data_IF_925035588612
#
_entry.id   IF_925035588612
#
_cell.length_a   1.000
_cell.length_b   1.000
_cell.length_c   1.000
_cell.angle_alpha   90.00
_cell.angle_beta   90.00
_cell.angle_gamma   90.00
#
_symmetry.space_group_name_H-M   'P 1'
#
loop_
_entity.id
_entity.type
_entity.pdbx_description
1 polymer ?
#
# COMPACT_ATOMS: atom_id res chain seq x y z
N UNK A 1 54.98 -30.04 27.13
CA UNK A 1 54.05 -30.24 25.63
C UNK A 1 52.70 -29.95 25.94
N UNK A 2 52.02 -29.02 25.90
CA UNK A 2 50.89 -28.18 25.79
C UNK A 2 49.73 -28.02 24.71
N UNK A 3 49.10 -28.63 24.54
CA UNK A 3 48.37 -27.89 23.07
C UNK A 3 47.11 -27.04 23.55
N UNK A 4 47.38 -25.93 23.37
CA UNK A 4 46.07 -24.95 23.65
C UNK A 4 45.36 -25.26 22.65
N UNK A 5 44.15 -25.62 23.02
CA UNK A 5 43.06 -25.16 22.26
C UNK A 5 42.00 -24.26 21.73
N UNK A 6 42.37 -23.82 21.15
CA UNK A 6 41.90 -22.28 20.80
C UNK A 6 39.97 -22.89 20.12
N UNK A 7 39.04 -22.31 20.92
CA UNK A 7 37.55 -22.92 21.05
C UNK A 7 37.40 -21.52 20.33
N UNK A 8 36.87 -22.02 18.85
CA UNK A 8 36.20 -20.88 18.02
C UNK A 8 34.96 -20.93 18.46
N UNK A 9 34.33 -19.81 19.02
CA UNK A 9 32.79 -19.28 19.16
C UNK A 9 32.16 -18.22 17.62
N UNK A 10 31.88 -19.48 16.72
CA UNK A 10 30.82 -18.72 16.12
C UNK A 10 29.88 -17.72 16.24
N UNK A 11 29.74 -16.70 16.79
CA UNK A 11 28.79 -15.77 16.83
C UNK A 11 27.71 -15.98 15.81
N UNK A 12 26.65 -16.70 15.74
CA UNK A 12 25.40 -16.93 14.58
C UNK A 12 24.93 -15.09 14.86
N UNK A 13 25.45 -14.25 14.61
CA UNK A 13 24.50 -12.95 14.12
C UNK A 13 23.28 -13.40 13.57
N UNK A 14 22.20 -13.30 14.54
CA UNK A 14 20.62 -12.91 13.80
C UNK A 14 20.87 -12.28 12.54
N UNK A 15 20.61 -12.98 11.45
CA UNK A 15 20.58 -11.73 10.35
C UNK A 15 19.30 -11.24 10.26
N UNK A 16 19.12 -10.39 11.42
CA UNK A 16 17.56 -9.27 11.67
C UNK A 16 17.45 -8.55 10.25
N UNK A 17 17.23 -9.26 9.37
CA UNK A 17 16.22 -9.34 7.67
C UNK A 17 15.11 -8.15 8.27
N UNK A 18 15.79 -6.66 8.15
CA UNK A 18 15.17 -5.47 8.00
C UNK A 18 13.71 -5.59 6.94
N UNK A 19 12.46 -5.12 7.70
CA UNK A 19 11.50 -5.05 6.39
C UNK A 19 12.21 -4.25 4.94
N UNK A 20 11.86 -5.17 3.75
CA UNK A 20 12.16 -4.37 2.65
C UNK A 20 11.01 -4.22 2.14
N UNK A 21 10.69 -3.09 2.36
CA UNK A 21 9.12 -2.28 1.90
C UNK A 21 9.48 -1.90 0.15
N UNK A 22 10.67 -1.81 -0.08
CA UNK A 22 11.17 -0.92 -1.37
C UNK A 22 12.06 -1.56 -1.70
N UNK A 23 12.23 -2.55 -2.65
CA UNK A 23 13.93 -3.20 -3.45
C UNK A 23 13.84 -2.22 -5.20
N UNK A 24 15.42 -2.61 -4.88
CA UNK A 24 16.14 -1.51 -5.61
C UNK A 24 15.34 -0.80 -7.06
N UNK A 25 15.07 -1.94 -7.37
CA UNK A 25 14.33 -1.99 -8.83
C UNK A 25 13.20 -1.16 -9.17
N UNK A 26 12.49 -1.14 -7.73
CA UNK A 26 10.96 -0.31 -7.27
C UNK A 26 10.76 0.59 -7.38
N UNK A 27 9.55 1.66 -7.47
CA UNK A 27 9.52 2.93 -7.21
C UNK A 27 7.88 2.89 -5.71
N UNK A 28 8.10 3.62 -5.36
CA UNK A 28 6.95 3.96 -4.42
C UNK A 28 5.62 4.73 -5.09
N UNK A 29 4.44 3.60 -5.57
CA UNK A 29 3.09 4.54 -5.99
C UNK A 29 2.77 5.45 -4.90
N UNK A 30 2.63 5.00 -3.81
CA UNK A 30 1.49 5.40 -2.94
C UNK A 30 1.78 4.80 -1.47
N UNK A 31 2.47 5.57 -0.31
CA UNK A 31 2.69 4.54 1.06
C UNK A 31 2.28 5.48 2.41
N UNK A 32 1.58 5.04 3.35
CA UNK A 32 1.63 5.58 4.62
C UNK A 32 2.06 4.81 5.74
N UNK A 33 1.95 5.66 6.71
CA UNK A 33 1.66 4.74 7.90
C UNK A 33 0.31 5.01 8.50
N UNK A 34 0.08 3.62 9.18
CA UNK A 34 -0.70 3.63 10.12
C UNK A 34 -0.99 4.29 11.19
N UNK A 35 -2.09 4.56 12.06
CA UNK A 35 -2.32 4.37 13.65
C UNK A 35 -1.60 3.93 14.62
N UNK A 36 -1.55 2.09 13.95
CA UNK A 36 -1.34 1.52 14.77
C UNK A 36 0.27 1.12 14.73
N UNK A 37 0.99 1.72 13.97
CA UNK A 37 2.93 1.67 13.56
C UNK A 37 2.49 0.77 12.86
N UNK A 38 1.93 0.30 11.97
CA UNK A 38 2.02 -0.12 10.49
C UNK A 38 2.62 0.33 9.19
N UNK A 39 2.86 -0.15 8.34
CA UNK A 39 3.38 0.65 7.22
C UNK A 39 2.76 0.22 5.87
N UNK A 40 1.31 0.68 4.89
CA UNK A 40 0.68 0.64 4.10
C UNK A 40 2.04 0.60 2.74
N UNK A 41 2.60 -0.01 1.75
CA UNK A 41 3.40 0.89 0.63
C UNK A 41 2.71 0.12 -0.44
N UNK A 42 2.47 0.80 -1.80
CA UNK A 42 1.80 0.54 -3.03
C UNK A 42 3.48 0.51 -3.70
N UNK A 43 4.04 -0.29 -4.76
CA UNK A 43 5.06 -0.17 -5.20
C UNK A 43 5.21 -0.88 -6.57
N UNK A 44 5.47 -0.07 -7.55
CA UNK A 44 5.67 -0.74 -8.77
C UNK A 44 7.14 -1.10 -9.57
N UNK A 45 7.56 -1.91 -9.87
CA UNK A 45 8.79 -1.72 -10.77
C UNK A 45 9.26 -0.72 -11.85
N UNK A 46 10.66 -0.34 -11.85
CA UNK A 46 10.29 1.08 -12.18
C UNK A 46 10.49 1.05 -14.23
N UNK A 47 10.21 -0.23 -14.41
CA UNK A 47 9.78 -0.52 -15.97
C UNK A 47 8.50 -1.11 -15.86
N UNK A 48 7.80 -0.86 -14.99
CA UNK A 48 5.97 -1.07 -15.03
C UNK A 48 6.00 -2.95 -15.31
N UNK A 49 6.97 -3.81 -14.78
CA UNK A 49 6.68 -5.19 -14.88
C UNK A 49 5.80 -5.85 -14.13
N UNK A 50 5.85 -5.24 -12.82
CA UNK A 50 4.70 -5.50 -11.75
C UNK A 50 4.17 -4.49 -10.79
N UNK A 51 3.31 -4.32 -9.84
CA UNK A 51 2.83 -3.61 -8.80
C UNK A 51 2.63 -4.56 -7.73
N UNK A 52 2.62 -3.82 -6.77
CA UNK A 52 2.38 -4.79 -5.53
C UNK A 52 2.34 -4.08 -4.21
N UNK A 53 1.10 -4.03 -3.25
CA UNK A 53 0.91 -4.30 -1.92
C UNK A 53 1.92 -4.72 -0.96
N UNK A 54 2.14 -3.88 -0.07
CA UNK A 54 2.90 -4.10 0.91
C UNK A 54 2.26 -3.88 1.85
N UNK A 55 1.95 -4.69 3.51
CA UNK A 55 1.33 -4.07 4.86
C UNK A 55 1.93 -5.02 5.79
N UNK A 56 2.58 -4.17 6.51
CA UNK A 56 3.38 -4.67 8.15
C UNK A 56 3.80 -4.29 9.08
N UNK A 57 4.55 -4.24 10.01
CA UNK A 57 5.31 -3.52 10.69
C UNK A 57 6.37 -2.76 10.48
N UNK A 58 7.43 -1.91 11.02
CA UNK A 58 8.67 -1.62 10.95
C UNK A 58 9.66 -2.82 10.50
N UNK A 59 9.58 -3.74 11.00
CA UNK A 59 10.32 -4.87 11.50
C UNK A 59 10.18 -5.93 10.31
N UNK A 60 9.08 -6.55 9.58
CA UNK A 60 8.28 -7.19 8.70
C UNK A 60 7.28 -6.17 8.10
N UNK A 61 7.62 -7.54 6.43
CA UNK A 61 6.45 -7.12 5.73
C UNK A 61 5.11 -8.56 6.58
N UNK A 62 4.07 -8.43 6.72
CA UNK A 62 3.11 -9.06 6.86
C UNK A 62 2.30 -9.60 6.12
N UNK A 63 2.35 -8.66 5.24
CA UNK A 63 0.84 -9.05 3.87
C UNK A 63 1.47 -8.59 2.35
N UNK A 64 1.54 -9.48 1.63
CA UNK A 64 2.06 -8.65 -0.02
C UNK A 64 0.96 -9.39 -0.74
N UNK A 65 0.12 -8.49 -1.59
CA UNK A 65 -0.25 -9.00 -3.10
C UNK A 65 -0.25 -8.14 -3.77
N UNK A 66 -0.07 -9.07 -5.50
CA UNK A 66 -0.52 -9.91 -5.57
C UNK A 66 1.16 -10.63 -5.03
N UNK A 67 0.84 -12.14 -4.65
CA UNK A 67 2.19 -12.61 -4.32
C UNK A 67 3.00 -12.80 -5.62
N UNK A 68 3.16 -12.93 -6.52
CA UNK A 68 3.45 -13.36 -7.66
C UNK A 68 3.72 -11.93 -8.39
N UNK A 69 4.93 -11.04 -8.71
CA UNK A 69 5.78 -10.22 -9.16
C UNK A 69 5.65 -10.28 -11.22
N UNK A 70 4.82 -9.48 -11.91
CA UNK A 70 4.48 -10.19 -13.32
C UNK A 70 3.49 -8.41 -13.80
N UNK A 71 3.52 -8.80 -15.37
CA UNK A 71 2.55 -7.89 -15.56
C UNK A 71 1.19 -8.11 -15.36
N UNK A 72 1.23 -9.40 -15.45
CA UNK A 72 -0.65 -10.18 -14.93
C UNK A 72 -0.96 -9.08 -13.47
N UNK A 73 0.40 -8.85 -12.53
CA UNK A 73 -0.33 -8.08 -10.76
C UNK A 73 -0.87 -7.14 -11.12
N UNK A 74 -0.78 -6.54 -12.20
CA UNK A 74 -1.69 -4.99 -12.97
C UNK A 74 -3.07 -5.67 -12.74
N UNK A 75 -3.69 -6.25 -13.48
CA UNK A 75 -4.70 -6.32 -13.51
C UNK A 75 -5.56 -7.29 -12.57
N UNK A 76 -4.86 -7.32 -11.52
CA UNK A 76 -5.59 -7.71 -10.22
C UNK A 76 -6.04 -6.72 -9.05
N UNK A 77 -5.55 -4.99 -9.54
CA UNK A 77 -6.17 -4.08 -9.14
C UNK A 77 -7.40 -3.39 -9.93
N UNK A 78 -8.47 -2.91 -9.05
CA UNK A 78 -9.18 -1.95 -9.82
C UNK A 78 -9.09 -0.13 -9.36
N UNK A 79 -8.77 0.49 -9.82
CA UNK A 79 -8.33 2.12 -9.64
C UNK A 79 -9.78 2.93 -10.21
N UNK A 80 -10.41 3.41 -9.28
CA UNK A 80 -11.78 4.22 -9.30
C UNK A 80 -11.05 5.51 -9.20
N UNK A 81 -11.20 6.76 -9.55
CA UNK A 81 -11.10 8.39 -8.90
C UNK A 81 -12.01 9.08 -9.47
N UNK A 82 -12.67 9.85 -8.53
CA UNK A 82 -13.91 11.07 -8.61
C UNK A 82 -12.92 12.27 -7.93
N UNK A 83 -13.13 13.27 -8.97
CA UNK A 83 -12.65 14.96 -8.87
C UNK A 83 -13.81 15.78 -9.32
N UNK A 84 -14.22 16.53 -7.95
CA UNK A 84 -15.11 17.62 -8.48
C UNK A 84 -14.65 18.88 -8.02
N UNK A 85 -14.65 20.00 -8.56
CA UNK A 85 -14.26 21.28 -8.57
C UNK A 85 -14.87 21.73 -7.71
N UNK A 86 -14.82 23.14 -7.72
CA UNK A 86 -15.40 24.28 -6.89
C UNK A 86 -15.29 24.59 -5.54
N UNK A 87 -14.34 24.41 -4.98
CA UNK A 87 -14.17 24.47 -3.29
C UNK A 87 -15.73 24.09 -2.32
N UNK A 88 -15.76 24.84 -1.32
CA UNK A 88 -16.59 24.84 -0.35
C UNK A 88 -18.61 24.59 -1.44
N UNK A 89 -18.30 25.99 -1.69
CA UNK A 89 -19.67 26.01 -2.33
C UNK A 89 -20.11 25.15 -3.08
N UNK A 90 -18.96 24.04 -3.83
CA UNK A 90 -19.75 23.47 -4.59
C UNK A 90 -19.47 21.53 -3.93
N UNK A 91 -19.17 22.01 -2.76
CA UNK A 91 -19.23 20.78 -1.95
C UNK A 91 -17.73 19.78 -2.77
N UNK A 92 -16.48 20.78 -3.20
CA UNK A 92 -15.18 20.02 -4.06
C UNK A 92 -14.74 18.86 -3.36
N UNK A 93 -14.17 17.82 -4.03
CA UNK A 93 -13.55 16.54 -3.37
C UNK A 93 -12.80 16.24 -4.60
N UNK A 94 -12.16 15.19 -4.09
CA UNK A 94 -10.86 14.21 -4.87
C UNK A 94 -10.50 13.12 -3.89
N UNK A 95 -11.43 12.08 -4.95
CA UNK A 95 -11.62 10.88 -4.37
C UNK A 95 -10.66 10.00 -5.37
N UNK A 96 -9.39 9.23 -4.62
CA UNK A 96 -8.90 7.89 -5.37
C UNK A 96 -8.88 6.58 -4.15
N UNK A 97 -9.65 5.96 -4.97
CA UNK A 97 -9.13 4.04 -4.56
C UNK A 97 -8.76 3.76 -5.48
N UNK A 98 -8.23 2.30 -4.63
CA UNK A 98 -7.51 1.26 -5.58
C UNK A 98 -7.74 -0.05 -4.73
N UNK A 99 -8.26 -1.18 -5.51
CA UNK A 99 -9.30 -2.17 -4.58
C UNK A 99 -8.76 -3.80 -5.24
N UNK A 100 -8.79 -4.24 -4.20
CA UNK A 100 -8.22 -6.10 -4.51
C UNK A 100 -8.85 -6.75 -3.99
N UNK A 101 -8.65 -8.08 -4.44
CA UNK A 101 -9.02 -9.20 -2.91
C UNK A 101 -8.22 -9.85 -2.90
N UNK A 102 -8.41 -10.43 -1.37
CA UNK A 102 -7.35 -11.61 -1.10
C UNK A 102 -8.03 -12.23 -0.01
N UNK A 103 -8.21 -13.68 0.03
CA UNK A 103 -8.94 -14.66 0.93
C UNK A 103 -9.96 -14.33 1.61
N UNK A 104 -10.81 -14.04 -0.17
CA UNK A 104 -12.39 -13.82 0.39
C UNK A 104 -12.43 -12.33 1.41
N UNK A 105 -11.32 -11.56 1.52
CA UNK A 105 -11.61 -10.39 1.62
C UNK A 105 -11.35 -8.71 0.31
N UNK A 106 -12.11 -8.07 0.36
CA UNK A 106 -12.07 -6.69 -0.39
C UNK A 106 -11.55 -6.18 0.47
N UNK A 107 -10.29 -5.71 -0.37
CA UNK A 107 -9.41 -4.49 0.21
C UNK A 107 -9.50 -2.84 -0.40
N UNK A 108 -9.88 -1.87 0.30
CA UNK A 108 -9.78 -0.70 -0.58
C UNK A 108 -8.95 0.22 0.07
N UNK A 109 -7.59 0.75 -0.79
CA UNK A 109 -6.89 1.89 -0.80
C UNK A 109 -7.76 3.10 -0.47
N UNK A 110 -7.65 3.93 0.60
CA UNK A 110 -8.58 5.46 0.08
C UNK A 110 -7.51 6.46 -0.05
N UNK A 111 -7.41 7.46 -0.46
CA UNK A 111 -6.81 8.64 -0.30
C UNK A 111 -7.92 10.06 -0.74
N UNK A 112 -8.71 10.43 -0.05
CA UNK A 112 -9.65 11.25 -0.12
C UNK A 112 -9.40 12.70 0.54
N UNK A 113 -10.01 13.89 -0.74
CA UNK A 113 -10.03 15.64 0.11
C UNK A 113 -11.65 15.86 0.07
N UNK A 114 -12.00 16.18 1.31
CA UNK A 114 -13.08 17.28 0.94
C UNK A 114 -13.26 18.47 1.51
N UNK A 115 -13.59 19.63 0.45
CA UNK A 115 -13.41 20.91 0.70
C UNK A 115 -14.46 21.04 1.72
N UNK A 116 -15.68 20.90 2.00
CA UNK A 116 -16.52 21.44 3.15
C UNK A 116 -15.72 21.24 4.31
N UNK A 117 -15.48 20.37 4.62
CA UNK A 117 -14.46 20.47 6.18
C UNK A 117 -12.84 20.75 5.87
N UNK A 118 -12.56 20.50 4.68
CA UNK A 118 -10.93 21.01 4.52
C UNK A 118 -10.50 19.76 4.89
N UNK A 119 -10.61 18.55 4.80
CA UNK A 119 -10.33 17.30 5.16
C UNK A 119 -9.30 16.32 4.35
N UNK A 120 -8.47 16.20 4.84
CA UNK A 120 -7.54 14.89 4.11
C UNK A 120 -7.32 13.44 4.80
N UNK A 121 -7.99 12.69 4.63
CA UNK A 121 -8.09 10.69 4.57
C UNK A 121 -7.32 9.85 4.19
N UNK A 122 -6.52 8.93 4.51
CA UNK A 122 -5.92 7.72 3.91
C UNK A 122 -6.26 6.80 5.03
N UNK A 123 -6.17 5.55 4.38
CA UNK A 123 -6.21 4.23 5.04
C UNK A 123 -6.66 2.80 3.79
N UNK A 124 -6.64 1.78 5.07
CA UNK A 124 -7.25 0.96 4.04
C UNK A 124 -8.74 0.60 4.92
N UNK A 125 -9.97 0.39 3.52
CA UNK A 125 -11.08 -0.55 4.24
C UNK A 125 -11.30 -2.01 3.88
N UNK A 126 -11.04 -2.33 4.72
CA UNK A 126 -11.27 -4.18 4.92
C UNK A 126 -12.83 -4.66 5.13
N UNK A 127 -13.43 -4.81 3.20
CA UNK A 127 -14.63 -5.60 3.61
C UNK A 127 -14.55 -7.17 3.91
N UNK A 128 -15.20 -7.83 4.80
CA UNK A 128 -15.27 -9.75 4.73
C UNK A 128 -16.71 -10.24 3.97
N UNK A 129 -16.36 -11.16 3.76
CA UNK A 129 -17.57 -12.34 2.69
C UNK A 129 -19.07 -11.92 3.31
N UNK A 130 -18.97 -11.15 4.68
CA UNK A 130 -20.63 -11.05 4.80
C UNK A 130 -20.29 -9.83 4.63
N UNK A 131 -19.69 -8.92 3.81
CA UNK A 131 -20.06 -7.53 3.75
C UNK A 131 -19.96 -6.64 4.99
N UNK A 132 -19.13 -6.68 6.46
CA UNK A 132 -18.87 -5.96 7.41
C UNK A 132 -17.40 -5.59 6.69
N UNK A 133 -17.44 -4.21 7.49
CA UNK A 133 -16.50 -3.22 6.78
C UNK A 133 -15.85 -3.09 8.08
N UNK A 134 -14.09 -2.60 8.07
CA UNK A 134 -13.12 -2.22 8.96
C UNK A 134 -12.22 -1.59 8.24
N UNK A 135 -11.75 -0.41 9.16
CA UNK A 135 -11.21 0.65 8.64
C UNK A 135 -9.86 0.67 9.34
N UNK A 136 -8.36 0.48 8.52
CA UNK A 136 -7.32 0.79 9.28
C UNK A 136 -6.91 2.55 8.76
N UNK A 137 -7.17 3.32 9.53
CA UNK A 137 -6.47 4.49 9.39
C UNK A 137 -5.42 4.91 9.38
N UNK A 138 -4.60 5.61 8.21
CA UNK A 138 -3.91 5.94 7.78
C UNK A 138 -3.27 7.70 8.80
N UNK A 139 -2.03 7.82 8.71
CA UNK A 139 -1.43 8.80 9.02
C UNK A 139 -1.50 9.47 8.08
N UNK A 140 -2.39 10.78 7.38
CA UNK A 140 -2.28 11.46 6.06
C UNK A 140 -0.86 12.13 6.09
N UNK A 141 -0.20 12.47 7.11
CA UNK A 141 0.93 13.58 6.98
C UNK A 141 2.10 12.75 6.29
N UNK A 142 1.88 11.10 7.01
CA UNK A 142 2.53 10.36 6.50
C UNK A 142 3.04 9.59 4.97
N UNK A 143 1.54 10.61 4.24
CA UNK A 143 1.68 10.49 2.83
C UNK A 143 2.88 10.37 2.11
N UNK A 144 3.10 9.07 0.79
CA UNK A 144 4.24 9.64 -0.05
C UNK A 144 3.36 8.85 -1.69
N UNK A 145 3.52 9.80 -2.16
CA UNK A 145 3.41 9.46 -3.88
C UNK A 145 1.84 9.27 -4.03
N UNK A 146 1.08 8.75 -5.11
CA UNK A 146 0.14 9.51 -5.21
C UNK A 146 -0.63 8.65 -6.37
N UNK A 147 -2.25 7.67 -5.83
CA UNK A 147 -2.75 6.53 -6.71
C UNK A 147 -2.86 7.27 -8.14
N UNK A 148 -2.96 8.70 -7.99
CA UNK A 148 -3.41 8.74 -9.46
C UNK A 148 -2.68 8.85 -10.16
N UNK A 149 -1.35 8.50 -10.32
CA UNK A 149 -0.32 7.99 -11.30
C UNK A 149 -0.83 6.38 -11.52
N UNK A 150 -1.74 5.79 -11.11
CA UNK A 150 -2.11 4.82 -11.54
C UNK A 150 -3.05 5.16 -13.06
N UNK A 151 -3.56 6.08 -13.15
CA UNK A 151 -4.33 6.51 -14.36
C UNK A 151 -3.46 6.17 -16.05
N UNK A 152 -2.25 6.45 -15.71
CA UNK A 152 -1.42 5.90 -16.99
C UNK A 152 -0.92 4.23 -16.28
N UNK A 153 -1.54 3.40 -16.26
CA UNK A 153 -0.95 1.97 -16.00
C UNK A 153 -1.87 1.16 -16.61
N UNK A 154 -1.26 0.17 -16.23
CA UNK A 154 -2.18 -1.22 -17.05
C UNK A 154 -3.82 -1.90 -15.66
N UNK A 155 -3.95 -1.18 -14.49
CA UNK A 155 -4.41 -1.06 -13.24
C UNK A 155 -5.74 -1.37 -14.23
N UNK A 156 -7.13 -2.18 -13.91
CA UNK A 156 -8.13 -2.05 -14.41
C UNK A 156 -9.00 -0.96 -13.68
N UNK A 157 -9.56 -0.26 -14.64
CA UNK A 157 -10.26 1.18 -14.16
C UNK A 157 -11.64 0.91 -14.38
N UNK A 158 -12.54 1.75 -12.98
CA UNK A 158 -13.81 1.41 -12.92
C UNK A 158 -13.93 2.86 -12.81
N UNK A 159 -15.21 3.49 -13.38
CA UNK A 159 -15.48 4.67 -13.24
C UNK A 159 -16.57 5.09 -12.12
N UNK A 160 -16.50 5.95 -11.57
CA UNK A 160 -17.68 6.43 -10.57
C UNK A 160 -18.83 6.26 -11.10
N UNK A 161 -19.97 5.30 -11.54
CA UNK A 161 -21.26 5.45 -11.63
C UNK A 161 -22.29 6.86 -11.67
N UNK A 162 -22.40 7.54 -12.39
CA UNK A 162 -23.01 8.99 -12.41
C UNK A 162 -24.07 8.70 -13.80
#
# INVERSE_FOLDING_TARGET
MIKKHVFFFSLLIPMFSWAQYLLPNEETVFSFQTKNGKTMSLVKDKKNEYIQYRFGSKDRVEMEFPATRTQESWKQFTYSSYHRGGGKQNAGMDLNYLTFTKNNYKYQLFRTYSAEDESFSTGITVTDSKGKETDITGIYKTVKGCMCSLDDTEVQKEDFGL
#
